data_IF_973156582990
#
_entry.id   IF_973156582990
#
_cell.length_a   1.000
_cell.length_b   1.000
_cell.length_c   1.000
_cell.angle_alpha   90.00
_cell.angle_beta   90.00
_cell.angle_gamma   90.00
#
_symmetry.space_group_name_H-M   'P 1'
#
loop_
_entity.id
_entity.type
_entity.pdbx_description
1 polymer ?
#
# COMPACT_ATOMS: atom_id res chain seq x y z
N UNK A 1 -0.12 -3.76 11.44
CA UNK A 1 0.83 -3.13 10.65
C UNK A 1 1.23 -3.48 9.31
N UNK A 2 1.37 -2.55 8.52
CA UNK A 2 1.55 -3.20 7.09
C UNK A 2 2.17 -4.20 6.78
N UNK A 3 2.00 -4.93 5.75
CA UNK A 3 2.56 -6.94 5.82
C UNK A 3 3.68 -6.24 4.28
N UNK A 4 2.90 -5.42 3.13
CA UNK A 4 3.66 -4.86 2.04
C UNK A 4 3.11 -3.38 1.71
N UNK A 5 4.46 -2.75 1.12
CA UNK A 5 3.87 -1.77 0.17
C UNK A 5 4.14 -2.06 -1.55
N UNK A 6 3.23 -0.98 -2.06
CA UNK A 6 3.74 -1.43 -3.47
C UNK A 6 4.55 -0.63 -4.03
N UNK A 7 5.48 -1.61 -5.35
CA UNK A 7 6.70 -1.25 -5.69
C UNK A 7 6.54 -0.61 -6.60
N UNK A 8 5.49 -0.74 -7.70
CA UNK A 8 5.36 -0.04 -8.64
C UNK A 8 3.85 -0.06 -9.13
N UNK A 9 3.24 0.64 -10.00
CA UNK A 9 1.76 0.87 -10.74
C UNK A 9 2.51 -0.03 -12.41
N UNK A 10 1.91 -0.85 -12.66
CA UNK A 10 1.66 -1.64 -13.90
C UNK A 10 0.62 -1.53 -14.68
N UNK A 11 0.52 -1.35 -16.19
CA UNK A 11 -0.76 -1.31 -17.25
C UNK A 11 -1.36 -2.24 -16.78
N UNK A 12 -2.98 -2.20 -16.70
CA UNK A 12 -3.46 -3.03 -16.03
C UNK A 12 -3.82 -4.03 -15.11
N UNK A 13 -2.61 -3.39 -13.64
CA UNK A 13 -2.74 -3.74 -12.31
C UNK A 13 -3.84 -3.02 -11.90
N UNK A 14 -4.19 -3.82 -10.85
CA UNK A 14 -5.17 -2.88 -9.40
C UNK A 14 -4.94 -3.60 -8.53
N UNK A 15 -4.78 -2.31 -7.58
CA UNK A 15 -4.90 -3.05 -6.02
C UNK A 15 -6.60 -2.10 -5.34
N UNK A 16 -7.51 -3.29 -5.22
CA UNK A 16 -8.71 -2.90 -4.53
C UNK A 16 -8.60 -3.02 -3.11
N UNK A 17 -9.08 -2.05 -2.00
CA UNK A 17 -8.85 -2.32 -0.43
C UNK A 17 -9.91 -1.00 0.05
N UNK A 18 -10.08 -1.83 1.52
CA UNK A 18 -10.66 -0.29 2.41
C UNK A 18 -9.32 0.70 2.31
N UNK A 19 -9.71 1.98 2.36
CA UNK A 19 -8.90 2.74 3.30
C UNK A 19 -9.00 3.38 4.39
N UNK A 20 -7.93 2.32 5.31
CA UNK A 20 -8.26 2.29 6.96
C UNK A 20 -7.47 3.51 7.75
N UNK A 21 -6.19 4.18 6.63
CA UNK A 21 -5.60 5.57 7.09
C UNK A 21 -4.81 6.10 6.16
N UNK A 22 -4.44 7.28 6.06
CA UNK A 22 -3.35 8.16 5.43
C UNK A 22 -2.65 8.90 6.36
N UNK A 23 -1.20 8.94 5.89
CA UNK A 23 0.17 9.04 6.74
C UNK A 23 1.20 9.94 5.70
N UNK A 24 0.88 11.30 5.81
CA UNK A 24 1.74 12.10 4.39
C UNK A 24 1.55 11.67 2.98
N UNK A 25 2.67 10.82 2.44
CA UNK A 25 2.38 10.45 0.90
C UNK A 25 1.60 9.00 1.25
N UNK A 26 1.50 8.07 2.28
CA UNK A 26 1.32 6.58 2.14
C UNK A 26 -0.14 6.44 2.52
N UNK A 27 -1.12 6.17 1.61
CA UNK A 27 -2.14 5.60 2.09
C UNK A 27 -2.17 3.85 2.42
N UNK A 28 -2.65 3.56 3.58
CA UNK A 28 -3.00 2.23 4.14
C UNK A 28 -4.29 1.48 3.70
N UNK A 29 -4.56 0.60 2.57
CA UNK A 29 -5.60 -0.33 1.96
C UNK A 29 -5.33 -1.35 2.91
N UNK A 30 -6.52 -1.89 3.77
CA UNK A 30 -6.84 -3.08 3.88
C UNK A 30 -7.81 -4.03 2.43
N UNK A 31 -6.32 -5.19 2.40
CA UNK A 31 -6.98 -5.97 1.18
C UNK A 31 -7.08 -7.50 1.55
N UNK A 32 -7.37 -8.32 0.95
CA UNK A 32 -7.10 -9.88 1.03
C UNK A 32 -5.60 -10.22 1.52
N UNK A 33 -4.63 -9.14 1.37
CA UNK A 33 -3.49 -9.56 2.06
C UNK A 33 -2.98 -9.22 3.11
N UNK A 34 -3.92 -8.46 3.35
CA UNK A 34 -3.87 -7.30 4.86
C UNK A 34 -3.83 -5.97 4.43
N UNK A 35 -2.70 -4.97 5.60
CA UNK A 35 -3.02 -3.85 5.19
C UNK A 35 -1.51 -3.40 3.97
N UNK A 36 -1.65 -3.08 3.11
CA UNK A 36 -0.61 -2.47 1.92
C UNK A 36 -0.45 -1.06 2.04
N UNK A 37 0.56 -0.61 2.02
CA UNK A 37 0.69 0.63 1.95
C UNK A 37 0.98 0.93 0.02
N UNK A 38 0.31 1.87 -0.40
CA UNK A 38 0.13 2.77 -1.48
C UNK A 38 0.84 3.99 -1.38
N UNK A 39 1.97 4.45 -1.84
CA UNK A 39 2.80 6.07 -1.85
C UNK A 39 2.18 6.41 -3.28
N UNK A 40 1.30 7.86 -2.93
CA UNK A 40 0.36 8.26 -3.75
C UNK A 40 1.38 9.11 -4.66
N UNK A 41 2.92 8.95 -4.67
CA UNK A 41 4.03 9.80 -5.36
C UNK A 41 3.91 8.82 -6.15
N UNK A 42 3.56 7.41 -6.21
CA UNK A 42 3.36 6.46 -7.95
C UNK A 42 2.28 7.00 -8.38
N UNK A 43 1.70 7.89 -7.96
CA UNK A 43 0.17 7.60 -8.44
C UNK A 43 0.59 8.99 -9.97
N UNK A 44 1.25 9.29 -10.24
CA UNK A 44 1.59 10.46 -11.49
C UNK A 44 0.91 9.75 -12.46
N UNK A 45 -0.31 10.49 -12.95
CA UNK A 45 -0.73 9.53 -14.03
C UNK A 45 -2.07 8.46 -14.06
N UNK A 46 -2.27 8.14 -12.71
CA UNK A 46 -3.21 7.07 -12.37
C UNK A 46 -4.17 7.60 -11.51
N UNK A 47 -5.36 7.52 -11.30
CA UNK A 47 -6.82 7.62 -10.88
C UNK A 47 -7.35 6.58 -9.76
N UNK A 48 -7.55 7.10 -8.85
CA UNK A 48 -8.29 6.14 -7.82
C UNK A 48 -9.88 5.99 -8.04
N UNK A 49 -10.20 4.82 -8.24
CA UNK A 49 -11.95 4.78 -8.54
C UNK A 49 -12.20 3.76 -7.53
N UNK A 50 -13.64 4.11 -7.10
CA UNK A 50 -14.45 3.32 -6.07
C UNK A 50 -14.44 1.90 -7.05
N UNK A 51 -13.34 0.95 -6.37
CA UNK A 51 -13.29 -0.59 -6.57
C UNK A 51 -14.09 -1.40 -6.11
N UNK A 52 -14.89 -2.32 -6.35
CA UNK A 52 -15.65 -3.48 -5.73
C UNK A 52 -14.61 -4.74 -5.05
N UNK A 53 -13.89 -4.61 -4.84
CA UNK A 53 -12.83 -5.16 -3.86
C UNK A 53 -12.06 -6.16 -4.91
N UNK A 54 -11.22 -4.83 -6.03
CA UNK A 54 -10.16 -6.09 -6.69
C UNK A 54 -9.11 -6.75 -6.22
N UNK A 55 -9.00 -8.09 -6.46
CA UNK A 55 -7.82 -8.39 -6.26
C UNK A 55 -6.47 -7.70 -6.61
N UNK A 56 -6.35 -7.92 -5.17
CA UNK A 56 -4.36 -6.74 -5.34
C UNK A 56 -3.47 -7.57 -6.48
N UNK A 57 -3.30 -7.02 -7.70
CA UNK A 57 -2.51 -7.46 -9.05
C UNK A 57 -1.15 -6.53 -9.39
N UNK A 58 -0.80 -5.66 -8.41
CA UNK A 58 0.44 -4.94 -8.59
C UNK A 58 1.34 -5.44 -7.98
N UNK A 59 2.75 -5.37 -8.75
CA UNK A 59 4.19 -5.58 -7.48
C UNK A 59 4.16 -5.53 -6.15
N UNK A 60 4.44 -6.16 -5.47
CA UNK A 60 4.46 -5.88 -3.90
C UNK A 60 6.24 -6.37 -3.25
N UNK A 61 6.18 -4.87 -2.56
CA UNK A 61 7.74 -5.17 -1.88
C UNK A 61 7.23 -5.49 -0.17
N UNK A 62 7.84 -6.46 0.19
CA UNK A 62 7.12 -7.15 2.00
C UNK A 62 8.09 -6.35 2.40
N UNK A 63 7.24 -5.86 3.44
CA UNK A 63 7.95 -5.17 4.62
C UNK A 63 8.21 -6.63 6.10
N UNK A 64 9.79 -6.59 5.81
CA UNK A 64 10.20 -7.59 6.93
C UNK A 64 10.70 -6.28 7.76
N UNK A 65 9.52 -6.83 9.13
CA UNK A 65 10.01 -6.36 10.19
C UNK A 65 11.20 -6.57 10.83
N UNK A 66 11.74 -5.56 10.31
CA UNK A 66 13.46 -5.61 10.95
C UNK A 66 13.37 -5.66 12.67
N UNK A 67 14.10 -6.94 13.33
CA UNK A 67 14.45 -6.75 14.56
C UNK A 67 15.09 -5.13 14.81
N UNK A 68 14.80 -4.44 15.13
CA UNK A 68 14.95 -3.17 15.29
C UNK A 68 13.85 -2.38 16.33
N UNK A 69 14.28 -2.50 17.54
CA UNK A 69 13.52 -1.51 18.60
C UNK A 69 13.91 -0.21 18.30
N UNK A 70 12.74 0.20 17.58
CA UNK A 70 12.94 2.14 17.69
C UNK A 70 13.33 2.48 18.57
N UNK A 71 14.64 2.85 19.42
CA UNK A 71 15.28 3.37 20.56
C UNK A 71 14.83 4.85 20.67
N UNK A 72 13.62 5.20 20.64
CA UNK A 72 13.08 6.58 20.54
C UNK A 72 13.23 7.08 19.07
N UNK A 73 12.04 7.86 18.78
CA UNK A 73 11.97 9.33 17.44
C UNK A 73 11.45 10.48 19.17
N UNK A 74 12.91 10.71 18.75
CA UNK A 74 13.22 11.76 20.36
C UNK A 74 14.10 11.38 21.44
#
# INVERSE_FOLDING_TARGET
AAVAEVAELVAGGAIGGELVAAAGPDLHLATERGVVVLDTRLMTGWELVSAGGEPCAVPLREIRRAPGVQDGLF
#
